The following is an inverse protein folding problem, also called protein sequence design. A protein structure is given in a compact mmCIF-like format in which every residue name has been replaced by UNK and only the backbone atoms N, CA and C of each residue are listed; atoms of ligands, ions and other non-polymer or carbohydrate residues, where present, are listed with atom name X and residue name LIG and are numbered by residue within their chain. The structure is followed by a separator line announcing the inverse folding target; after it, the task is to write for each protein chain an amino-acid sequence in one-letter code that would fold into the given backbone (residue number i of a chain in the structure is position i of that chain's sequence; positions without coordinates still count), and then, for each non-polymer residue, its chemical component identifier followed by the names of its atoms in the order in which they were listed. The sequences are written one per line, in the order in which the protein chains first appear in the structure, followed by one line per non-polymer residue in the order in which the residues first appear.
data_IF_874448024431
#
_entry.id   IF_874448024431
#
_cell.length_a   1.000
_cell.length_b   1.000
_cell.length_c   1.000
_cell.angle_alpha   90.00
_cell.angle_beta   90.00
_cell.angle_gamma   90.00
#
_symmetry.space_group_name_H-M   'P 1'
#
loop_
_entity.id
_entity.type
_entity.pdbx_description
1 polymer ?
#
# COMPACT_ATOMS: atom_id res chain seq x y z
N UNK A 1 -1.82 21.86 1.69
CA UNK A 1 -0.60 20.92 0.79
C UNK A 1 -0.84 19.63 0.60
N UNK A 2 -1.43 18.80 1.72
CA UNK A 2 -1.79 17.44 1.74
C UNK A 2 -2.76 17.28 0.98
N UNK A 3 -4.06 17.57 1.08
CA UNK A 3 -5.15 17.04 0.44
C UNK A 3 -4.70 17.34 -1.42
N UNK A 4 -4.37 18.53 -2.17
CA UNK A 4 -3.64 18.09 -3.66
C UNK A 4 -2.83 17.48 -3.78
N UNK A 5 -1.67 16.87 -3.04
CA UNK A 5 -1.13 15.35 -3.36
C UNK A 5 -2.13 14.16 -3.38
N UNK A 6 -2.87 14.19 -2.24
CA UNK A 6 -4.34 13.22 -2.17
C UNK A 6 -5.19 13.02 -3.51
N UNK A 7 -5.31 14.34 -3.90
CA UNK A 7 -6.28 14.00 -5.05
C UNK A 7 -5.73 13.66 -6.02
N UNK A 8 -4.24 14.44 -6.77
CA UNK A 8 -3.53 13.75 -7.60
C UNK A 8 -3.03 12.41 -7.87
N UNK A 9 -3.21 11.64 -6.77
CA UNK A 9 -2.79 10.79 -6.24
C UNK A 9 -3.81 9.63 -6.73
N UNK A 10 -4.64 10.20 -5.99
CA UNK A 10 -6.57 9.33 -6.22
C UNK A 10 -7.00 9.23 -7.58
N UNK A 11 -6.21 10.55 -8.76
CA UNK A 11 -6.56 10.82 -10.04
C UNK A 11 -5.78 9.59 -10.29
N UNK A 12 -4.80 9.48 -10.48
CA UNK A 12 -3.46 8.45 -10.89
C UNK A 12 -4.02 6.95 -11.11
N UNK A 13 -4.90 6.63 -9.75
CA UNK A 13 -5.31 5.46 -9.40
C UNK A 13 -6.73 5.43 -10.25
N UNK A 14 -7.46 6.33 -10.52
CA UNK A 14 -8.57 6.44 -10.95
C UNK A 14 -8.09 5.97 -12.39
N UNK A 15 -6.99 6.66 -13.25
CA UNK A 15 -6.86 6.92 -14.49
C UNK A 15 -5.71 5.08 -14.31
N UNK A 16 -5.54 4.66 -13.54
CA UNK A 16 -4.77 3.18 -14.12
C UNK A 16 -5.72 1.93 -13.71
N UNK A 17 -6.85 2.20 -13.14
CA UNK A 17 -7.93 1.35 -12.89
C UNK A 17 -8.81 1.31 -13.93
N UNK A 18 -9.03 2.68 -14.88
CA UNK A 18 -9.66 2.61 -15.67
C UNK A 18 -9.06 2.19 -17.07
N UNK A 19 -7.94 2.06 -17.16
CA UNK A 19 -6.58 1.55 -17.95
C UNK A 19 -6.99 0.28 -18.08
N UNK A 20 -7.05 -0.36 -17.02
CA UNK A 20 -7.12 -1.89 -16.85
C UNK A 20 -8.48 -2.18 -16.42
N UNK A 21 -9.10 -2.12 -16.84
CA UNK A 21 -10.68 -2.18 -16.62
C UNK A 21 -11.22 -3.67 -17.10
N UNK A 22 -10.36 -3.86 -18.17
CA UNK A 22 -10.32 -5.28 -19.16
C UNK A 22 -9.78 -6.38 -18.10
N UNK A 23 -9.44 -6.49 -17.05
CA UNK A 23 -8.28 -6.96 -16.41
C UNK A 23 -9.02 -7.56 -15.01
N UNK A 24 -10.26 -6.99 -14.10
CA UNK A 24 -11.07 -7.64 -13.48
C UNK A 24 -11.48 -9.07 -14.12
N UNK A 25 -11.71 -9.27 -15.17
CA UNK A 25 -12.01 -10.96 -15.91
C UNK A 25 -11.01 -11.61 -16.05
N UNK A 26 -9.87 -10.96 -15.98
CA UNK A 26 -8.59 -11.93 -16.06
C UNK A 26 -7.80 -12.27 -14.98
N UNK A 27 -7.81 -14.22 -15.05
CA UNK A 27 -7.02 -14.60 -14.15
C UNK A 27 -5.92 -13.89 -13.80
N UNK A 28 -5.20 -13.38 -14.27
CA UNK A 28 -3.71 -13.41 -14.11
C UNK A 28 -3.07 -12.19 -13.74
N UNK A 29 -4.27 -11.10 -13.98
CA UNK A 29 -4.21 -9.88 -13.91
C UNK A 29 -5.00 -9.02 -12.89
N UNK A 30 -6.02 -10.09 -12.35
CA UNK A 30 -7.26 -9.32 -11.99
C UNK A 30 -6.48 -8.69 -10.25
N UNK A 31 -5.74 -10.10 -10.09
CA UNK A 31 -4.95 -9.70 -8.40
C UNK A 31 -3.93 -8.22 -8.39
N UNK A 32 -3.00 -7.97 -9.24
CA UNK A 32 -2.77 -6.63 -9.42
C UNK A 32 -3.64 -5.22 -9.52
N UNK A 33 -4.23 -5.93 -9.96
CA UNK A 33 -5.84 -4.74 -10.01
C UNK A 33 -6.55 -4.35 -8.67
N UNK A 34 -6.77 -5.62 -8.52
CA UNK A 34 -7.46 -5.44 -6.85
C UNK A 34 -6.45 -4.81 -6.06
N UNK A 35 -4.92 -5.02 -6.76
CA UNK A 35 -3.79 -3.98 -5.56
C UNK A 35 -4.00 -3.07 -5.41
N UNK A 36 -3.70 -2.15 -6.76
CA UNK A 36 -4.32 -0.81 -7.15
C UNK A 36 -5.67 -0.31 -6.28
N UNK A 37 -6.41 -1.35 -6.81
CA UNK A 37 -7.99 -1.04 -5.53
C UNK A 37 -7.70 -0.41 -4.19
N UNK A 38 -6.76 -1.61 -3.67
CA UNK A 38 -7.09 -1.48 -2.39
C UNK A 38 -5.78 -0.63 -2.05
N UNK A 39 -4.72 -0.10 -2.57
CA UNK A 39 -4.14 1.65 -2.19
C UNK A 39 -5.05 2.29 -2.35
N UNK A 40 -5.68 2.45 -3.50
CA UNK A 40 -6.78 3.51 -3.51
C UNK A 40 -7.74 3.71 -2.42
N UNK A 41 -8.30 2.65 -2.04
CA UNK A 41 -9.15 2.28 -0.91
C UNK A 41 -7.87 2.99 1.09
N UNK A 42 -6.93 2.24 0.96
CA UNK A 42 -5.93 2.77 2.03
C UNK A 42 -5.88 4.30 1.52
N UNK A 43 -5.50 4.73 0.28
CA UNK A 43 -5.54 6.51 0.84
C UNK A 43 -7.01 6.90 0.66
N UNK A 44 -7.70 6.67 0.41
CA UNK A 44 -8.82 7.14 1.14
C UNK A 44 -9.47 7.08 2.29
N UNK A 45 -9.11 5.96 2.92
CA UNK A 45 -9.81 5.56 4.89
C UNK A 45 -8.55 5.92 5.37
N UNK A 46 -7.46 6.71 4.96
CA UNK A 46 -6.27 7.00 5.91
C UNK A 46 -6.33 8.63 5.72
N UNK A 47 -7.11 9.11 4.34
CA UNK A 47 -7.35 10.50 4.58
C UNK A 47 -8.20 11.63 5.38
N UNK A 48 -7.62 12.55 5.61
CA UNK A 48 -7.99 13.74 6.73
C UNK A 48 -9.41 14.28 6.35
N UNK A 49 -9.96 13.67 5.17
CA UNK A 49 -11.62 13.59 4.55
C UNK A 49 -12.84 12.25 5.44
N UNK A 50 -11.84 11.29 5.65
CA UNK A 50 -12.68 9.82 5.84
C UNK A 50 -12.75 9.87 7.50
N UNK A 51 -11.69 11.22 8.29
CA UNK A 51 -11.62 11.19 9.90
C UNK A 51 -13.33 11.54 10.07
N UNK A 52 -13.55 12.74 9.85
CA UNK A 52 -14.91 13.40 10.27
C UNK A 52 -16.01 12.65 9.75
N UNK A 53 -16.36 11.53 8.66
CA UNK A 53 -17.40 11.19 7.72
C UNK A 53 -17.36 9.53 8.45
N UNK A 54 -16.78 8.64 7.50
CA UNK A 54 -16.33 7.31 7.97
C UNK A 54 -16.14 7.45 9.56
N UNK A 55 -15.03 8.00 10.20
CA UNK A 55 -14.41 7.54 11.11
C UNK A 55 -15.59 7.76 12.88
N UNK A 56 -16.32 8.86 12.31
CA UNK A 56 -17.17 8.86 13.14
C UNK A 56 -18.14 7.90 13.16
N UNK A 57 -18.43 7.69 11.17
CA UNK A 57 -19.82 6.06 11.83
C UNK A 57 -19.05 5.00 12.28
N UNK A 58 -18.01 5.00 11.95
CA UNK A 58 -17.30 3.52 12.77
C UNK A 58 -16.91 3.57 14.37
N UNK A 59 -17.09 5.05 14.66
CA UNK A 59 -16.88 5.15 16.38
C UNK A 59 -18.13 4.95 16.65
N UNK A 60 -19.38 5.47 16.21
CA UNK A 60 -20.39 5.24 16.67
C UNK A 60 -21.48 3.70 16.58
N UNK A 61 -20.43 2.82 16.01
CA UNK A 61 -20.74 1.71 15.43
C UNK A 61 -19.98 0.50 16.49
N UNK A 62 -18.73 0.89 16.69
CA UNK A 62 -17.41 0.12 17.23
C UNK A 62 -16.96 0.88 18.91
N UNK A 63 -17.26 1.94 19.29
CA UNK A 63 -17.44 2.97 20.40
C UNK A 63 -15.17 2.78 20.35
N UNK A 64 -14.71 2.92 19.28
CA UNK A 64 -13.25 3.32 18.82
C UNK A 64 -12.74 4.21 17.81
N UNK A 65 -12.05 5.21 18.39
CA UNK A 65 -11.44 6.01 17.32
C UNK A 65 -10.99 5.74 16.22
N UNK A 66 -10.78 6.63 15.24
CA UNK A 66 -9.89 6.33 13.78
C UNK A 66 -9.60 5.04 13.44
N UNK A 67 -10.71 3.72 13.56
CA UNK A 67 -10.59 2.39 12.94
C UNK A 67 -10.69 2.85 11.62
N UNK A 68 -11.56 3.77 10.87
CA UNK A 68 -10.83 4.16 9.15
C UNK A 68 -9.13 3.64 9.03
N UNK A 69 -8.46 4.33 9.69
CA UNK A 69 -7.13 4.24 9.54
C UNK A 69 -6.93 3.22 9.63
N UNK A 70 -7.06 2.45 10.56
CA UNK A 70 -6.35 0.76 11.29
C UNK A 70 -7.05 0.17 9.78
N UNK A 71 -8.15 0.64 9.11
CA UNK A 71 -8.94 -0.44 7.92
C UNK A 71 -7.46 0.04 6.87
N UNK A 72 -7.23 1.19 6.24
CA UNK A 72 -6.37 1.69 5.65
C UNK A 72 -5.38 0.98 5.60
N UNK A 73 -4.37 0.47 6.87
CA UNK A 73 -3.05 0.34 7.14
C UNK A 73 -3.33 -1.39 6.44
N UNK A 74 -4.93 -1.94 6.60
CA UNK A 74 -5.19 -3.17 6.63
C UNK A 74 -5.11 -3.49 4.62
N UNK A 75 -6.18 -2.64 4.47
CA UNK A 75 -6.05 -2.55 2.81
C UNK A 75 -4.64 -2.43 2.42
N UNK A 76 -3.54 -1.49 2.75
CA UNK A 76 -2.43 -1.33 2.34
C UNK A 76 -1.24 -2.81 2.28
N UNK A 77 -1.70 -3.37 3.55
CA UNK A 77 -0.84 -4.52 3.76
C UNK A 77 -1.08 -5.60 2.93
N UNK A 78 -2.18 -5.52 1.87
CA UNK A 78 -3.23 -6.34 1.86
C UNK A 78 -3.02 -6.25 -0.12
N UNK A 79 -2.85 -5.09 -0.54
CA UNK A 79 -2.11 -4.47 -1.85
C UNK A 79 -0.78 -5.06 -2.01
N UNK A 80 0.18 -4.46 -1.29
CA UNK A 80 1.51 -5.10 -1.56
C UNK A 80 1.28 -6.68 -1.31
N UNK A 81 0.71 -7.31 -0.43
CA UNK A 81 0.71 -9.00 -0.44
C UNK A 81 0.28 -9.68 -1.84
N UNK A 82 -1.09 -9.18 -2.41
CA UNK A 82 -1.47 -8.94 -3.74
C UNK A 82 -0.46 -9.06 -4.89
N UNK A 83 0.60 -7.90 -5.01
CA UNK A 83 1.34 -7.08 -5.71
C UNK A 83 2.78 -8.44 -5.82
N UNK A 84 2.99 -8.86 -4.90
CA UNK A 84 3.92 -10.17 -4.38
C UNK A 84 2.90 -11.42 -4.98
N UNK A 85 2.23 -11.69 -4.67
CA UNK A 85 1.48 -13.06 -4.93
C UNK A 85 1.27 -12.66 -6.83
N UNK A 86 0.94 -11.54 -7.09
CA UNK A 86 1.09 -11.47 -8.63
C UNK A 86 2.56 -11.91 -9.40
N UNK A 87 3.52 -10.85 -8.93
CA UNK A 87 4.64 -11.83 -9.21
C UNK A 87 5.54 -13.02 -9.23
N UNK A 88 4.79 -13.63 -7.71
CA UNK A 88 5.80 -14.72 -7.60
C UNK A 88 4.98 -16.22 -8.51
N UNK A 89 3.61 -15.61 -8.85
CA UNK A 89 2.85 -16.44 -9.75
C UNK A 89 3.95 -16.32 -11.18
N UNK A 90 4.44 -15.71 -11.85
CA UNK A 90 5.33 -15.15 -12.89
C UNK A 90 6.55 -15.69 -12.95
N UNK A 91 7.09 -16.37 -11.76
CA UNK A 91 8.65 -16.53 -11.27
C UNK A 91 8.61 -17.83 -10.73
N UNK A 92 7.65 -18.67 -10.08
CA UNK A 92 7.69 -19.96 -9.66
C UNK A 92 6.48 -20.86 -9.77
N UNK A 93 6.43 -22.12 -9.97
CA UNK A 93 5.16 -22.82 -9.95
C UNK A 93 4.31 -22.98 -8.77
N UNK A 94 2.94 -23.56 -9.05
CA UNK A 94 1.97 -23.39 -7.98
C UNK A 94 2.58 -23.83 -6.95
N UNK A 95 3.09 -24.89 -6.80
CA UNK A 95 3.22 -25.42 -5.01
C UNK A 95 4.42 -24.55 -4.86
N UNK A 96 5.36 -24.38 -5.03
CA UNK A 96 6.12 -23.39 -4.52
C UNK A 96 5.70 -21.71 -4.14
N UNK A 97 5.12 -21.20 -5.12
CA UNK A 97 3.88 -20.13 -4.49
C UNK A 97 3.17 -20.54 -3.43
N UNK A 98 2.88 -21.50 -3.52
CA UNK A 98 1.92 -21.84 -2.03
C UNK A 98 2.92 -21.42 -0.61
N UNK A 99 4.00 -22.13 -1.13
CA UNK A 99 4.58 -22.55 0.04
C UNK A 99 5.65 -21.44 0.71
N UNK A 100 5.84 -20.69 -0.20
CA UNK A 100 6.74 -18.99 -0.48
C UNK A 100 5.35 -18.29 0.29
N UNK A 101 4.21 -18.15 -0.02
CA UNK A 101 3.03 -17.56 0.46
C UNK A 101 3.20 -17.88 1.62
N UNK A 102 2.59 -19.18 2.26
CA UNK A 102 2.59 -19.54 3.33
C UNK A 102 3.41 -19.14 4.35
N UNK A 103 4.85 -19.58 4.19
CA UNK A 103 5.91 -19.25 4.95
C UNK A 103 6.21 -17.94 5.27
N UNK A 104 6.78 -17.74 4.46
CA UNK A 104 7.19 -16.19 4.17
C UNK A 104 6.44 -15.07 4.61
N UNK A 105 5.31 -15.02 3.71
CA UNK A 105 4.48 -13.69 4.14
C UNK A 105 3.18 -13.68 4.79
N UNK A 106 2.54 -14.73 4.75
CA UNK A 106 1.24 -15.29 5.46
C UNK A 106 1.78 -14.91 7.19
N UNK A 107 2.64 -15.59 7.76
CA UNK A 107 2.70 -15.81 9.13
C UNK A 107 3.51 -14.13 9.86
N UNK A 108 4.57 -13.34 9.07
CA UNK A 108 4.95 -12.28 9.31
C UNK A 108 3.59 -11.54 9.19
N UNK A 109 2.93 -11.60 8.16
CA UNK A 109 1.29 -10.64 8.65
C UNK A 109 0.54 -10.95 9.37
N UNK A 110 0.49 -12.11 9.37
CA UNK A 110 -0.58 -12.82 10.70
C UNK A 110 -0.28 -12.59 12.27
N UNK A 111 1.14 -12.61 12.50
CA UNK A 111 1.90 -12.24 13.20
C UNK A 111 1.46 -10.72 14.03
N UNK A 112 2.12 -9.75 12.69
CA UNK A 112 1.63 -8.50 12.86
C UNK A 112 0.45 -7.59 12.93
N UNK A 113 -0.38 -8.21 12.35
CA UNK A 113 -1.99 -8.26 12.19
C UNK A 113 -2.53 -8.30 13.90
N UNK A 114 -2.19 -9.64 14.32
CA UNK A 114 -2.50 -10.14 15.74
C UNK A 114 -2.22 -9.05 16.99
N UNK A 115 -0.80 -8.39 16.42
CA UNK A 115 -0.24 -7.71 17.72
C UNK A 115 -0.66 -5.98 17.42
N UNK A 116 -0.89 -5.53 15.82
CA UNK A 116 -1.52 -4.42 15.36
C UNK A 116 -2.82 -4.13 16.23
N UNK A 117 -3.92 -4.90 15.86
CA UNK A 117 -5.16 -4.71 16.13
C UNK A 117 -5.43 -4.93 17.86
N UNK A 118 -4.90 -5.62 18.99
CA UNK A 118 -5.00 -5.26 20.30
C UNK A 118 -4.40 -4.33 20.38
N UNK A 119 -3.10 -3.92 19.86
CA UNK A 119 -2.61 -2.90 20.19
C UNK A 119 -2.91 -1.00 20.20
N UNK A 120 -4.12 -0.99 18.66
CA UNK A 120 -4.67 -0.65 18.53
C UNK A 120 -6.47 0.15 19.21
N UNK A 121 -6.69 -1.12 19.47
CA UNK A 121 -8.10 -1.18 19.81
C UNK A 121 -8.22 -0.94 21.53
N UNK A 122 -6.56 -1.19 21.98
CA UNK A 122 -6.64 -1.32 23.60
C UNK A 122 -5.93 0.43 24.56
N UNK A 123 -5.88 0.97 23.01
CA UNK A 123 -4.81 2.48 22.75
C UNK A 123 -5.43 3.49 23.65
N UNK A 124 -6.92 3.53 23.88
CA UNK A 124 -7.58 4.31 24.24
C UNK A 124 -7.47 5.97 23.65
N UNK A 125 -7.59 5.69 22.30
CA UNK A 125 -7.63 6.90 21.27
C UNK A 125 -8.59 8.59 21.48
N UNK A 126 -8.35 9.19 21.66
CA UNK A 126 -8.74 10.69 20.74
C UNK A 126 -9.15 10.63 19.49
N UNK A 127 -9.78 11.42 18.89
CA UNK A 127 -10.66 12.09 17.66
C UNK A 127 -8.94 12.65 17.21
N UNK A 128 -8.52 12.00 16.08
CA UNK A 128 -7.02 12.35 15.55
C UNK A 128 -8.05 12.66 14.00
N UNK A 129 -8.05 13.88 13.72
CA UNK A 129 -8.23 14.39 12.35
C UNK A 129 -7.49 14.00 11.34
N UNK A 130 -5.96 13.98 11.28
CA UNK A 130 -4.64 13.28 10.73
C UNK A 130 -3.90 12.64 11.71
N UNK A 131 -4.10 11.30 11.44
CA UNK A 131 -3.08 9.95 12.13
C UNK A 131 -1.62 10.08 12.21
N UNK A 132 -1.02 11.16 11.11
CA UNK A 132 0.64 11.34 10.84
C UNK A 132 0.96 12.40 11.16
N UNK A 133 0.14 13.29 11.83
CA UNK A 133 0.33 14.61 12.35
C UNK A 133 0.31 14.84 13.34
N UNK A 134 -0.47 13.81 14.08
CA UNK A 134 -0.63 13.94 16.07
C UNK A 134 0.79 12.96 16.42
N UNK A 135 1.49 13.20 17.62
CA UNK A 135 2.25 12.60 18.22
C UNK A 135 1.43 11.74 19.35
N UNK A 136 2.07 10.42 18.95
CA UNK A 136 1.55 9.78 19.90
C UNK A 136 2.48 9.39 21.09
N UNK A 137 1.64 9.79 22.12
CA UNK A 137 1.77 9.66 23.37
C UNK A 137 1.83 8.61 24.29
N UNK A 138 0.92 7.69 23.48
CA UNK A 138 0.75 6.37 24.07
C UNK A 138 1.39 4.95 23.40
N UNK A 139 1.94 4.58 24.46
CA UNK A 139 2.79 3.10 24.16
C UNK A 139 2.32 2.43 23.25
N UNK A 140 0.96 2.05 23.61
CA UNK A 140 -0.08 0.92 22.44
C UNK A 140 -0.20 1.31 21.35
N UNK A 141 -0.09 2.82 21.22
CA UNK A 141 -0.15 3.52 19.30
C UNK A 141 1.48 3.18 18.74
N UNK A 142 2.52 3.26 19.81
CA UNK A 142 3.82 3.11 19.08
C UNK A 142 4.20 1.99 18.79
N UNK A 143 3.53 1.08 19.32
CA UNK A 143 3.54 -0.42 18.76
C UNK A 143 2.87 -0.48 18.01
N UNK A 144 1.51 -0.30 18.01
CA UNK A 144 0.86 -0.48 16.60
C UNK A 144 1.61 0.22 15.29
N UNK A 145 2.14 1.27 15.18
CA UNK A 145 3.10 2.13 14.54
C UNK A 145 4.12 1.57 14.01
N UNK A 146 4.99 1.10 15.11
CA UNK A 146 6.22 0.10 14.80
C UNK A 146 5.67 -1.19 14.24
N UNK A 147 4.52 -1.96 14.48
CA UNK A 147 4.36 -3.20 14.03
C UNK A 147 3.94 -3.19 12.93
N UNK A 148 2.90 -2.33 12.32
CA UNK A 148 2.84 -1.53 11.06
C UNK A 148 3.90 -1.52 10.12
N UNK A 149 4.72 -0.36 10.52
CA UNK A 149 5.72 -0.14 10.13
C UNK A 149 6.76 -1.22 9.41
N UNK A 150 7.20 -2.42 10.47
CA UNK A 150 7.82 -3.00 10.61
C UNK A 150 7.40 -4.48 9.28
N UNK A 151 5.63 -4.62 9.75
CA UNK A 151 5.44 -5.20 8.30
C UNK A 151 5.49 -4.98 6.59
N UNK A 152 5.02 -3.17 6.49
CA UNK A 152 4.92 -3.15 5.33
C UNK A 152 6.00 -3.07 4.80
N UNK A 153 7.51 -2.74 5.59
CA UNK A 153 8.86 -2.91 5.16
C UNK A 153 9.56 -4.08 4.90
N UNK A 154 9.01 -5.10 5.93
CA UNK A 154 9.08 -6.39 5.66
C UNK A 154 8.52 -6.86 3.86
N UNK A 155 7.63 -6.54 3.70
CA UNK A 155 6.78 -7.12 2.54
C UNK A 155 7.52 -6.23 1.09
N UNK A 156 7.93 -4.59 1.54
CA UNK A 156 8.13 -3.81 0.30
C UNK A 156 9.85 -4.32 0.11
N UNK A 157 10.65 -4.69 1.06
CA UNK A 157 11.66 -5.24 0.89
C UNK A 157 11.68 -6.99 0.09
N UNK A 158 10.47 -7.17 0.40
CA UNK A 158 10.44 -8.83 -0.18
C UNK A 158 9.67 -8.47 -1.78
N UNK A 159 9.14 -7.63 -2.33
CA UNK A 159 8.79 -7.31 -3.42
C UNK A 159 10.07 -6.85 -4.13
N UNK A 160 10.56 -6.03 -3.44
CA UNK A 160 11.28 -5.17 -4.25
C UNK A 160 13.18 -6.48 -4.40
N UNK A 161 13.21 -6.91 -4.01
CA UNK A 161 13.88 -8.54 -4.10
C UNK A 161 13.45 -9.31 -5.24
N UNK A 162 12.32 -9.58 -5.76
CA UNK A 162 11.50 -10.07 -6.99
C UNK A 162 11.45 -9.03 -8.28
N UNK A 163 11.56 -7.74 -7.52
CA UNK A 163 11.57 -7.15 -8.62
C UNK A 163 12.76 -6.91 -9.26
N UNK A 164 14.03 -6.68 -8.70
CA UNK A 164 15.40 -6.95 -9.30
C UNK A 164 15.58 -8.18 -9.97
N UNK A 165 15.24 -9.30 -9.53
CA UNK A 165 14.97 -10.34 -10.60
C UNK A 165 14.24 -10.47 -12.05
N UNK A 166 13.92 -9.78 -11.97
CA UNK A 166 12.62 -9.71 -12.97
C UNK A 166 13.03 -8.15 -14.23
N UNK A 167 13.87 -7.08 -13.18
CA UNK A 167 14.77 -5.94 -13.81
C UNK A 167 15.46 -6.25 -14.83
N UNK A 168 16.00 -7.70 -14.96
CA UNK A 168 17.19 -8.22 -15.87
C UNK A 168 16.32 -8.48 -17.30
N UNK A 169 15.08 -8.83 -17.29
CA UNK A 169 14.37 -8.22 -18.62
C UNK A 169 13.93 -7.27 -19.23
N UNK A 170 14.65 -6.63 -20.64
CA UNK A 170 14.79 -5.54 -21.23
C UNK A 170 13.56 -4.59 -21.30
N UNK A 171 12.64 -5.69 -21.52
CA UNK A 171 11.28 -5.11 -21.82
C UNK A 171 10.42 -4.66 -20.07
N UNK A 172 10.75 -5.57 -19.74
CA UNK A 172 10.07 -4.85 -17.45
C UNK A 172 10.90 -3.59 -17.19
N UNK A 173 11.94 -3.59 -17.63
CA UNK A 173 12.78 -2.94 -17.59
C UNK A 173 12.10 -1.32 -16.55
N UNK A 174 12.09 -0.32 -17.38
CA UNK A 174 11.68 0.99 -16.83
C UNK A 174 10.53 0.44 -16.23
N UNK A 175 9.36 -0.58 -16.51
CA UNK A 175 8.32 -0.46 -15.15
C UNK A 175 8.61 -0.75 -13.88
N UNK A 176 9.98 -1.99 -14.00
CA UNK A 176 10.60 -2.38 -12.24
C UNK A 176 10.90 -0.81 -12.21
N UNK A 177 11.92 -0.55 -12.57
CA UNK A 177 12.41 0.63 -11.78
C UNK A 177 11.42 1.93 -11.34
N UNK A 178 10.37 2.40 -12.11
CA UNK A 178 9.38 2.84 -11.28
C UNK A 178 8.52 2.05 -9.96
N UNK A 179 8.37 0.54 -10.36
CA UNK A 179 8.27 -0.08 -8.78
C UNK A 179 9.01 0.15 -7.84
N UNK A 180 10.19 -0.13 -8.63
CA UNK A 180 11.55 0.15 -6.94
C UNK A 180 11.74 1.74 -6.36
N UNK A 181 11.34 2.69 -7.56
CA UNK A 181 11.45 3.86 -7.03
C UNK A 181 9.75 4.31 -5.97
N UNK A 182 8.59 3.50 -6.64
CA UNK A 182 8.05 3.22 -5.33
C UNK A 182 8.35 3.36 -4.26
N UNK A 183 8.60 1.63 -4.20
CA UNK A 183 9.32 1.04 -2.84
C UNK A 183 10.09 2.02 -2.14
N UNK A 184 11.12 2.72 -2.78
CA UNK A 184 11.90 3.22 -2.22
C UNK A 184 11.25 5.00 -1.64
N UNK A 185 10.16 5.07 -1.43
CA UNK A 185 8.94 6.31 -1.12
C UNK A 185 8.27 5.53 -0.08
N UNK A 186 7.81 4.28 -0.47
CA UNK A 186 7.19 3.60 0.92
C UNK A 186 8.11 3.57 1.99
N UNK A 187 9.28 2.74 1.67
CA UNK A 187 10.65 2.70 2.95
C UNK A 187 10.61 4.47 3.67
N UNK A 188 10.77 5.60 2.76
CA UNK A 188 10.93 6.66 3.57
C UNK A 188 9.55 6.83 3.90
N UNK A 189 8.38 6.71 3.77
CA UNK A 189 7.50 7.26 4.11
C UNK A 189 7.18 6.48 5.88
N UNK A 190 7.28 4.93 5.66
CA UNK A 190 7.52 4.14 6.37
C UNK A 190 8.17 3.96 8.09
N UNK A 191 10.03 4.86 7.56
CA UNK A 191 11.08 5.54 8.72
C UNK A 191 10.64 6.17 9.25
N UNK A 192 9.99 7.68 8.49
CA UNK A 192 9.26 8.87 8.97
C UNK A 192 8.22 8.01 10.11
N UNK A 193 7.60 7.39 9.89
CA UNK A 193 6.32 7.26 10.68
C UNK A 193 7.19 6.52 12.18
N UNK A 194 7.87 5.44 12.05
CA UNK A 194 8.73 5.33 12.73
C UNK A 194 9.74 5.79 14.21
N UNK A 195 10.14 7.08 12.93
CA UNK A 195 11.31 8.42 13.64
C UNK A 195 10.00 9.48 14.37
N UNK A 196 9.27 9.56 13.97
CA UNK A 196 8.08 10.42 14.23
C UNK A 196 7.38 9.66 15.70
N UNK A 197 7.66 8.59 16.37
CA UNK A 197 7.38 7.96 17.49
C UNK A 197 8.25 8.51 18.41
N UNK A 198 9.34 8.92 18.18
CA UNK A 198 10.44 9.06 19.31
C UNK A 198 11.20 10.55 19.20
N UNK A 199 10.91 11.74 18.06
CA UNK A 199 10.74 12.64 17.85
C UNK A 199 9.93 14.18 17.79
N UNK A 200 9.69 14.89 18.97
CA UNK A 200 8.55 15.69 19.07
C UNK A 200 8.86 16.77 18.32
N UNK A 201 7.91 16.76 17.24
CA UNK A 201 7.67 17.88 16.03
C UNK A 201 6.37 17.56 15.08
N UNK A 202 6.10 18.76 14.62
CA UNK A 202 4.55 18.78 14.00
C UNK A 202 4.99 18.60 12.77
N UNK A 203 6.18 18.25 12.58
CA UNK A 203 6.32 18.17 10.97
C UNK A 203 6.81 17.34 9.79
N UNK A 204 6.29 16.21 10.78
CA UNK A 204 6.50 14.67 10.33
C UNK A 204 5.46 14.03 9.40
N UNK A 205 3.99 14.97 9.60
CA UNK A 205 2.62 14.39 8.55
C UNK A 205 3.08 14.85 7.00
N UNK A 206 3.02 16.11 7.05
CA UNK A 206 3.64 16.20 5.58
C UNK A 206 4.14 15.50 4.50
N UNK A 207 5.59 15.44 5.01
CA UNK A 207 6.53 14.38 4.63
C UNK A 207 5.79 12.84 4.49
N UNK A 208 5.52 12.58 5.39
CA UNK A 208 4.81 10.97 5.16
C UNK A 208 3.99 10.94 4.06
N UNK A 209 2.58 11.76 3.92
CA UNK A 209 1.78 12.35 3.12
C UNK A 209 2.19 12.29 1.74
N UNK A 210 3.42 13.31 1.47
CA UNK A 210 4.18 13.01 0.15
C UNK A 210 5.19 12.05 -0.19
N UNK A 211 5.11 11.24 1.08
CA UNK A 211 6.24 9.86 0.20
C UNK A 211 4.99 8.80 -0.11
N UNK A 212 4.13 8.85 0.81
CA UNK A 212 2.68 7.62 0.55
C UNK A 212 2.37 8.38 -0.79
N UNK A 213 2.21 9.46 -0.95
CA UNK A 213 1.39 9.49 -2.15
C UNK A 213 2.21 9.71 -3.34
N UNK A 214 3.42 9.71 -3.29
CA UNK A 214 4.46 9.45 -4.28
C UNK A 214 4.88 7.70 -4.53
N UNK A 215 5.02 7.25 -3.66
CA UNK A 215 4.99 5.86 -3.70
C UNK A 215 3.65 4.97 -4.64
N UNK A 216 2.72 5.65 -4.14
CA UNK A 216 1.02 4.91 -4.58
C UNK A 216 0.95 5.55 -6.25
N UNK A 217 1.23 6.73 -6.17
CA UNK A 217 1.35 7.15 -7.68
C UNK A 217 2.09 6.34 -8.31
N UNK A 218 3.33 6.63 -8.21
CA UNK A 218 4.07 6.21 -9.04
C UNK A 218 4.07 4.56 -9.15
N UNK A 219 3.73 3.75 -8.44
CA UNK A 219 3.19 2.89 -8.84
C UNK A 219 1.66 2.14 -9.37
N UNK A 220 0.90 2.77 -9.50
CA UNK A 220 -0.74 3.15 -9.74
C UNK A 220 -0.11 3.70 -11.89
N UNK A 221 0.72 4.56 -11.66
CA UNK A 221 1.53 4.65 -13.11
C UNK A 221 1.96 3.97 -13.42
N UNK A 222 2.84 3.10 -13.08
CA UNK A 222 3.41 2.19 -13.99
C UNK A 222 2.93 0.81 -14.04
N UNK A 223 1.48 0.24 -13.21
CA UNK A 223 0.39 -0.77 -13.29
C UNK A 223 0.42 -0.31 -14.75
N UNK A 224 -0.50 1.35 -14.71
CA UNK A 224 -1.38 1.39 -16.08
C UNK A 224 -0.15 1.33 -17.18
N UNK A 225 0.96 1.96 -16.84
CA UNK A 225 1.82 1.81 -18.06
C UNK A 225 2.26 0.13 -18.67
N UNK A 226 2.27 -0.31 -17.92
CA UNK A 226 2.70 -1.78 -17.81
C UNK A 226 1.51 -2.94 -18.69
N UNK A 227 0.58 -2.03 -18.28
CA UNK A 227 -0.72 -2.55 -18.87
C UNK A 227 -1.18 -2.40 -20.42
N UNK A 228 -0.85 -1.21 -20.61
CA UNK A 228 -0.88 -0.72 -22.36
C UNK A 228 -0.03 -1.39 -22.87
N UNK A 229 1.44 -1.35 -22.15
CA UNK A 229 2.51 -2.31 -22.99
C UNK A 229 2.05 -3.75 -23.51
N UNK A 230 1.68 -4.18 -23.17
CA UNK A 230 0.75 -5.84 -23.07
C UNK A 230 0.10 -5.52 -24.01
N UNK A 231 -0.92 -5.16 -23.50
CA UNK A 231 -2.56 -5.00 -24.50
C UNK A 231 -2.42 -4.29 -26.05
N UNK A 232 -1.37 -3.60 -25.80
CA UNK A 232 -0.72 -3.57 -27.60
C UNK A 232 0.02 -4.74 -28.02
N UNK A 233 0.06 -5.25 -27.71
CA UNK A 233 0.57 -6.56 -28.25
C UNK A 233 -0.23 -7.80 -28.51
N UNK A 234 -1.53 -7.63 -28.23
CA UNK A 234 -2.64 -8.65 -28.57
C UNK A 234 -3.22 -7.76 -29.35
N UNK A 235 -3.34 -6.62 -29.94
CA UNK A 235 -3.71 -5.49 -31.18
C UNK A 235 -4.06 -6.05 -32.04
N UNK A 236 -5.05 -6.38 -33.16
CA UNK A 236 -4.31 -7.01 -35.05
C UNK A 236 -3.98 -5.72 -35.07
N UNK A 237 -3.51 -4.70 -34.59
CA UNK A 237 -2.98 -3.78 -35.58
C UNK A 237 -1.57 -3.82 -36.03
N UNK A 238 -1.32 -4.39 -35.07
CA UNK A 238 0.68 -5.29 -35.80
C UNK A 238 0.74 -6.27 -35.95
N UNK A 239 0.27 -6.96 -37.01
CA UNK A 239 -0.06 -7.65 -37.72
C UNK A 239 -0.12 -7.28 -39.37
N UNK A 240 0.04 -6.05 -39.41
CA UNK A 240 0.78 -5.01 -41.05
C UNK A 240 1.75 -5.13 -41.15
#
# INVERSE_FOLDING_TARGET
MTSGFIIATLAIIVYSLWVRRDTWWTRWEVTATCAVAMEGCALLLMSPWAAPTVGVMLHQALGVWNVQQMLGHLCLIAAVSGNIYHMLVRLADPEQVKVLMRRQLMVPIWLGVAIMVPAFVLADQDYLPDFFSAPSANSLMIVYAVTGSAVVLYLSTYVSRLMLTLRQDPRAKTTIDLYLVSMGFAAAATTTVVASAWVEGDDAGPVIWACVCLSIGIFSYGSARSWRAKSAWFSPATAR
#
